data_IF_325090755886
#
_entry.id   IF_325090755886
#
_cell.length_a   1.000
_cell.length_b   1.000
_cell.length_c   1.000
_cell.angle_alpha   90.00
_cell.angle_beta   90.00
_cell.angle_gamma   90.00
#
_symmetry.space_group_name_H-M   'P 1'
#
loop_
_entity.id
_entity.type
_entity.pdbx_description
1 polymer ?
#
# COMPACT_ATOMS: atom_id res chain seq x y z
N UNK A 1 -43.80 16.58 11.84
CA UNK A 1 -43.35 16.05 10.80
C UNK A 1 -44.20 14.55 9.99
N UNK A 2 -44.27 14.41 8.37
CA UNK A 2 -44.76 13.13 8.54
C UNK A 2 -44.24 12.08 8.43
N UNK A 3 -44.82 11.02 8.63
CA UNK A 3 -44.16 9.51 9.42
C UNK A 3 -43.38 8.85 8.04
N UNK A 4 -43.84 9.26 6.75
CA UNK A 4 -43.64 8.86 5.58
C UNK A 4 -42.12 9.05 5.28
N UNK A 5 -41.23 10.99 5.98
CA UNK A 5 -40.12 10.71 5.96
C UNK A 5 -39.46 9.92 6.62
N UNK A 6 -39.99 9.77 7.71
CA UNK A 6 -38.86 8.87 8.76
C UNK A 6 -38.79 7.44 7.90
N UNK A 7 -39.53 6.78 7.95
CA UNK A 7 -38.98 5.66 6.66
C UNK A 7 -38.50 6.08 5.64
N UNK A 8 -38.04 7.00 4.55
CA UNK A 8 -37.05 6.76 3.82
C UNK A 8 -35.86 7.26 4.60
N UNK A 9 -35.91 8.08 5.54
CA UNK A 9 -34.58 8.11 6.03
C UNK A 9 -34.00 7.14 6.44
N UNK A 10 -34.37 5.81 7.20
CA UNK A 10 -33.83 4.85 8.05
C UNK A 10 -33.70 4.02 6.94
N UNK A 11 -34.29 3.68 5.68
CA UNK A 11 -33.89 2.73 4.71
C UNK A 11 -32.86 3.25 3.98
N UNK A 12 -32.53 4.90 3.74
CA UNK A 12 -31.13 5.30 3.34
C UNK A 12 -30.02 4.88 4.34
N UNK A 13 -29.85 4.80 5.68
CA UNK A 13 -29.03 4.58 6.49
C UNK A 13 -28.41 3.16 6.45
N UNK A 14 -29.61 2.56 6.05
CA UNK A 14 -29.38 0.81 6.09
C UNK A 14 -28.55 0.50 5.44
N UNK A 15 -28.92 1.08 4.07
CA UNK A 15 -28.38 0.73 2.33
C UNK A 15 -26.41 1.41 2.75
N UNK A 16 -26.07 2.54 3.61
CA UNK A 16 -24.82 3.03 3.57
C UNK A 16 -24.21 1.97 4.40
N UNK A 17 -24.60 1.29 5.60
CA UNK A 17 -23.64 0.64 6.40
C UNK A 17 -23.45 -1.13 6.00
N UNK A 18 -24.25 -1.18 4.79
CA UNK A 18 -23.97 -2.40 4.29
C UNK A 18 -22.61 -2.46 3.29
N UNK A 19 -22.68 -1.35 2.99
CA UNK A 19 -21.86 -1.08 1.74
C UNK A 19 -20.23 -0.72 2.53
N UNK A 20 -20.20 -0.14 3.65
CA UNK A 20 -19.55 -0.13 4.25
C UNK A 20 -18.51 -1.02 4.77
N UNK A 21 -19.09 -2.03 5.42
CA UNK A 21 -18.77 -3.43 5.74
C UNK A 21 -18.10 -4.30 5.13
N UNK A 22 -18.72 -4.16 3.56
CA UNK A 22 -18.26 -5.34 2.85
C UNK A 22 -16.82 -4.47 2.23
N UNK A 23 -16.85 -3.32 1.83
CA UNK A 23 -15.58 -3.17 1.95
C UNK A 23 -14.57 -3.15 2.47
N UNK A 24 -14.80 -2.71 3.96
CA UNK A 24 -13.60 -3.38 5.13
C UNK A 24 -12.97 -5.01 5.07
N UNK A 25 -14.35 -6.01 4.72
CA UNK A 25 -14.07 -7.52 4.46
C UNK A 25 -13.43 -7.63 3.42
N UNK A 26 -13.58 -6.78 2.51
CA UNK A 26 -12.70 -7.16 0.95
C UNK A 26 -11.65 -6.51 1.19
N UNK A 27 -10.97 -5.56 1.73
CA UNK A 27 -9.87 -4.87 2.42
C UNK A 27 -8.78 -5.49 3.29
N UNK A 28 -9.94 -6.55 4.02
CA UNK A 28 -9.30 -7.49 5.13
C UNK A 28 -8.81 -8.65 4.33
N UNK A 29 -9.47 -9.81 3.44
CA UNK A 29 -9.32 -10.54 2.67
C UNK A 29 -8.30 -9.77 1.58
N UNK A 30 -7.83 -8.67 0.80
CA UNK A 30 -6.82 -8.76 -0.09
C UNK A 30 -5.69 -8.51 0.91
N UNK A 31 -5.62 -7.82 2.14
CA UNK A 31 -4.37 -7.57 2.82
C UNK A 31 -3.97 -9.29 3.09
N UNK A 32 -4.61 -10.09 3.67
CA UNK A 32 -4.10 -11.65 3.28
C UNK A 32 -3.82 -11.90 2.71
N UNK A 33 -4.41 -11.83 1.12
CA UNK A 33 -4.29 -12.80 -0.12
C UNK A 33 -3.12 -12.47 -0.73
N UNK A 34 -2.83 -10.81 -0.30
CA UNK A 34 -1.08 -9.93 -0.47
C UNK A 34 -0.21 -10.87 0.12
N UNK A 35 -0.43 -10.83 1.35
CA UNK A 35 0.69 -11.63 2.45
C UNK A 35 0.76 -12.36 2.16
N UNK A 36 -0.32 -13.41 1.97
CA UNK A 36 0.22 -14.86 1.53
C UNK A 36 1.01 -14.89 0.24
N UNK A 37 0.69 -14.58 -0.78
CA UNK A 37 1.24 -14.45 -2.48
C UNK A 37 2.25 -14.18 -2.10
N UNK A 38 3.06 -13.12 -0.95
CA UNK A 38 4.77 -12.77 -1.00
C UNK A 38 5.14 -14.20 -0.11
N UNK A 39 4.35 -14.47 0.99
CA UNK A 39 5.10 -15.84 1.67
C UNK A 39 5.09 -16.90 0.72
N UNK A 40 4.07 -17.08 -0.31
CA UNK A 40 4.16 -18.27 -1.40
C UNK A 40 5.03 -18.21 -2.50
N UNK A 41 5.25 -16.49 -2.63
CA UNK A 41 5.72 -16.52 -3.97
C UNK A 41 5.33 -16.26 -5.25
N UNK A 42 3.71 -16.44 -4.35
CA UNK A 42 2.99 -16.51 -5.97
C UNK A 42 2.23 -15.52 -6.87
N UNK A 43 3.20 -15.69 -7.90
CA UNK A 43 2.87 -14.25 -9.23
C UNK A 43 1.50 -14.25 -9.33
N UNK A 44 0.92 -15.82 -9.32
CA UNK A 44 -0.49 -15.49 -10.61
C UNK A 44 -1.52 -14.93 -9.25
N UNK A 45 -1.35 -15.06 -7.98
CA UNK A 45 -1.99 -14.23 -7.15
C UNK A 45 -1.70 -12.90 -7.11
N UNK A 46 -0.95 -12.63 -6.50
CA UNK A 46 -0.10 -11.37 -6.14
C UNK A 46 -0.78 -9.93 -7.54
N UNK A 47 -0.69 -10.68 -8.58
CA UNK A 47 -1.02 -10.03 -10.00
C UNK A 47 -2.49 -9.94 -10.38
N UNK A 48 -3.37 -10.14 -10.13
CA UNK A 48 -4.75 -10.06 -9.59
C UNK A 48 -5.13 -8.79 -9.12
N UNK A 49 -4.52 -8.03 -7.89
CA UNK A 49 -4.78 -7.16 -7.62
C UNK A 49 -3.68 -6.02 -7.86
N UNK A 50 -3.65 -6.51 -9.53
CA UNK A 50 -2.27 -5.46 -9.94
C UNK A 50 -3.35 -4.52 -11.34
N UNK A 51 -3.15 -3.02 -11.48
CA UNK A 51 -4.22 -2.43 -12.36
C UNK A 51 -3.20 -2.55 -13.93
N UNK A 52 -3.99 -3.22 -14.85
CA UNK A 52 -2.90 -3.31 -16.18
C UNK A 52 -2.73 -1.76 -16.49
N UNK A 53 -3.45 -0.80 -16.36
CA UNK A 53 -3.34 0.32 -16.60
C UNK A 53 -2.94 0.93 -15.98
N UNK A 54 -2.29 1.21 -14.81
CA UNK A 54 -1.36 1.97 -13.50
C UNK A 54 0.07 1.07 -13.32
N UNK A 55 -0.31 -0.16 -13.23
CA UNK A 55 0.99 -1.04 -12.46
C UNK A 55 1.21 -0.69 -11.15
N UNK A 56 2.21 -1.52 -10.65
CA UNK A 56 2.59 -1.02 -9.23
C UNK A 56 3.65 -0.16 -9.33
N UNK A 57 4.22 0.89 -8.16
CA UNK A 57 5.60 1.70 -8.03
C UNK A 57 5.73 0.96 -7.10
N UNK A 58 7.05 0.80 -7.18
CA UNK A 58 7.91 0.24 -6.53
C UNK A 58 8.61 1.01 -5.99
N UNK A 59 9.24 1.90 -4.89
CA UNK A 59 9.72 3.13 -4.22
C UNK A 59 11.17 1.97 -3.51
N UNK A 60 12.29 2.75 -4.10
CA UNK A 60 13.44 2.08 -3.54
C UNK A 60 14.73 3.04 -3.17
N UNK A 61 15.46 3.19 -3.00
CA UNK A 61 16.57 4.28 -2.70
C UNK A 61 18.14 3.52 -3.25
N UNK A 62 18.18 4.52 -4.33
CA UNK A 62 19.42 4.26 -4.90
C UNK A 62 20.26 5.53 -3.84
N UNK A 63 21.82 5.39 -3.34
CA UNK A 63 22.18 6.05 -2.86
C UNK A 63 21.51 7.13 -1.21
N UNK A 64 21.57 8.41 -1.88
CA UNK A 64 20.99 9.01 -1.06
C UNK A 64 19.48 9.86 -1.10
N UNK A 65 19.01 8.83 -2.53
CA UNK A 65 17.99 9.84 -3.06
C UNK A 65 16.88 8.74 -3.05
N UNK A 66 15.64 8.93 -2.72
CA UNK A 66 14.59 7.82 -3.10
C UNK A 66 13.97 8.11 -4.35
N UNK A 67 13.88 6.62 -5.04
CA UNK A 67 13.69 7.11 -6.12
C UNK A 67 12.45 5.79 -6.12
N UNK A 68 11.75 5.54 -7.78
CA UNK A 68 10.65 4.51 -7.80
C UNK A 68 10.78 4.23 -9.37
N UNK A 69 9.90 3.11 -9.62
CA UNK A 69 10.19 2.94 -10.90
C UNK A 69 8.35 2.22 -10.92
N UNK A 70 7.85 2.11 -12.21
CA UNK A 70 6.70 1.23 -12.49
C UNK A 70 6.96 -0.06 -13.16
N UNK A 71 5.96 -1.15 -12.51
CA UNK A 71 6.01 -2.48 -12.68
C UNK A 71 4.67 -2.62 -13.39
N UNK A 72 4.19 -3.38 -14.66
CA UNK A 72 2.92 -3.65 -14.27
C UNK A 72 2.82 -5.21 -14.18
N UNK A 73 3.56 -5.71 -13.42
CA UNK A 73 3.38 -7.54 -12.84
C UNK A 73 4.58 -7.47 -11.59
N UNK A 74 4.23 -7.94 -10.73
CA UNK A 74 5.09 -8.98 -9.78
C UNK A 74 5.87 -10.16 -10.28
N UNK A 75 7.31 -10.37 -10.58
CA UNK A 75 8.08 -11.62 -10.30
C UNK A 75 8.88 -11.68 -9.71
N UNK A 76 8.54 -12.73 -8.81
CA UNK A 76 9.86 -12.88 -7.38
C UNK A 76 10.91 -13.81 -8.09
N UNK A 77 10.87 -14.02 -8.94
CA UNK A 77 11.91 -14.23 -9.72
C UNK A 77 13.03 -13.67 -10.23
N UNK A 78 12.21 -12.34 -10.37
CA UNK A 78 13.19 -11.44 -11.43
C UNK A 78 12.56 -9.99 -10.58
N UNK A 79 13.30 -9.89 -9.36
CA UNK A 79 12.92 -8.79 -8.49
C UNK A 79 13.14 -7.32 -9.21
N UNK A 80 12.26 -6.32 -8.69
CA UNK A 80 12.81 -5.05 -9.09
C UNK A 80 13.08 -3.82 -7.99
N UNK A 81 14.64 -3.86 -7.88
CA UNK A 81 15.83 -4.04 -8.77
C UNK A 81 15.88 -5.06 -8.59
N UNK A 82 16.86 -5.62 -9.21
CA UNK A 82 17.31 -6.87 -9.56
C UNK A 82 18.19 -7.32 -8.45
N UNK A 83 18.73 -6.61 -7.78
CA UNK A 83 19.39 -6.83 -6.75
C UNK A 83 19.24 -6.88 -5.11
N UNK A 84 17.53 -6.88 -4.89
CA UNK A 84 17.11 -6.55 -3.74
C UNK A 84 15.87 -7.33 -4.14
N UNK A 85 16.07 -8.81 -3.09
CA UNK A 85 14.14 -9.77 -3.43
C UNK A 85 13.30 -9.10 -2.72
N UNK A 86 12.22 -9.17 -3.24
CA UNK A 86 11.00 -8.67 -2.38
C UNK A 86 10.79 -9.71 -1.19
N UNK A 87 10.19 -8.89 -0.15
CA UNK A 87 9.44 -9.59 1.00
C UNK A 87 9.47 -11.33 1.10
N UNK A 88 10.22 -12.27 2.22
CA UNK A 88 9.41 -13.34 2.49
C UNK A 88 8.55 -13.27 3.80
N UNK A 89 7.61 -12.60 4.22
CA UNK A 89 7.38 -12.80 5.39
C UNK A 89 6.58 -14.28 5.74
N UNK A 90 7.44 -14.86 7.15
CA UNK A 90 6.84 -16.02 7.44
C UNK A 90 5.43 -16.41 8.17
N UNK A 91 5.13 -15.33 8.60
CA UNK A 91 4.02 -15.70 9.46
C UNK A 91 2.85 -14.32 8.85
N UNK A 92 1.78 -14.85 9.17
CA UNK A 92 0.07 -13.88 8.99
C UNK A 92 -0.11 -13.57 10.49
N UNK A 93 -0.14 -12.29 10.62
CA UNK A 93 -0.71 -12.05 11.59
C UNK A 93 -2.44 -11.51 11.70
N UNK A 94 -3.63 -11.30 12.77
CA UNK A 94 -4.34 -10.60 12.74
C UNK A 94 -4.26 -9.04 12.53
N UNK A 95 -5.06 -8.33 11.14
CA UNK A 95 -4.72 -7.07 11.34
C UNK A 95 -5.40 -6.35 12.25
N UNK A 96 -4.72 -5.43 12.75
CA UNK A 96 -4.73 -4.87 13.04
C UNK A 96 -4.65 -3.32 12.86
N UNK A 97 -6.02 -2.12 12.99
CA UNK A 97 -5.77 -0.96 12.62
C UNK A 97 -5.81 0.21 13.86
N UNK A 98 -4.58 0.05 14.60
CA UNK A 98 -4.11 1.11 15.52
C UNK A 98 -3.02 1.94 14.24
N UNK A 99 -2.19 2.43 15.13
CA UNK A 99 -1.40 3.56 14.36
C UNK A 99 0.24 2.53 13.97
N UNK A 100 0.16 2.92 12.78
CA UNK A 100 1.89 1.74 11.73
C UNK A 100 2.74 1.77 13.18
N UNK A 101 3.57 0.43 12.88
CA UNK A 101 4.98 0.74 13.64
C UNK A 101 5.63 1.90 13.15
N UNK A 102 6.71 2.40 13.72
CA UNK A 102 7.52 2.87 13.22
C UNK A 102 9.16 2.01 13.15
N UNK A 103 10.19 2.34 12.32
CA UNK A 103 10.77 1.73 12.00
C UNK A 103 12.15 2.67 12.48
N UNK A 104 13.33 2.39 13.50
CA UNK A 104 14.28 3.13 13.71
C UNK A 104 15.73 3.02 13.28
N UNK A 105 16.14 3.76 12.67
CA UNK A 105 17.27 3.51 12.07
C UNK A 105 18.53 3.53 12.85
N UNK A 106 18.51 4.12 14.35
CA UNK A 106 19.83 4.53 15.63
C UNK A 106 19.86 2.88 15.97
N UNK A 107 18.70 2.05 15.71
CA UNK A 107 18.90 0.65 16.32
C UNK A 107 18.44 -0.48 15.63
N UNK A 108 18.41 -0.06 13.97
CA UNK A 108 17.59 -0.87 13.36
C UNK A 108 16.40 -2.14 13.76
N UNK A 109 15.35 -1.22 14.71
CA UNK A 109 13.96 -1.91 14.84
C UNK A 109 12.70 -1.54 14.68
N UNK A 110 11.74 -1.99 14.68
CA UNK A 110 10.68 -1.68 14.90
C UNK A 110 9.93 -1.17 16.10
N UNK A 111 9.15 -0.39 16.41
CA UNK A 111 8.59 -0.05 17.52
C UNK A 111 8.06 -1.17 18.11
N UNK A 112 7.24 -1.87 16.90
CA UNK A 112 6.24 -3.44 17.55
C UNK A 112 6.16 -4.27 16.10
N UNK A 113 5.73 -5.39 16.45
CA UNK A 113 5.59 -6.66 15.59
C UNK A 113 4.49 -6.77 15.18
N UNK A 114 3.44 -6.96 14.33
CA UNK A 114 1.94 -7.36 13.51
C UNK A 114 1.74 -6.77 12.17
N UNK A 115 0.70 -7.30 12.01
CA UNK A 115 -0.05 -6.52 10.60
C UNK A 115 -0.50 -5.48 11.06
N UNK A 116 -0.52 -4.67 10.12
CA UNK A 116 -1.26 -2.79 10.37
C UNK A 116 -1.94 -2.56 9.42
N UNK A 117 -3.16 -1.78 9.24
CA UNK A 117 -3.34 -1.05 8.38
C UNK A 117 -4.03 0.11 8.58
N UNK A 118 -3.27 1.49 8.31
CA UNK A 118 -4.41 3.08 8.61
C UNK A 118 -5.04 2.96 7.19
N UNK A 119 -6.37 3.39 7.63
CA UNK A 119 -6.94 3.72 6.67
C UNK A 119 -7.63 5.25 7.11
N UNK A 120 -7.20 5.91 7.98
CA UNK A 120 -7.37 7.13 8.60
C UNK A 120 -6.48 8.31 7.64
N UNK A 121 -4.90 7.84 7.90
CA UNK A 121 -3.59 8.83 7.33
C UNK A 121 -3.65 8.65 5.52
N UNK A 122 -3.16 9.38 5.29
CA UNK A 122 -3.17 9.61 3.45
C UNK A 122 -1.07 9.31 3.83
N UNK A 123 -0.42 8.36 3.05
CA UNK A 123 1.16 8.35 3.33
C UNK A 123 0.98 9.52 2.05
N UNK A 124 2.23 9.95 2.29
CA UNK A 124 3.04 10.89 1.18
C UNK A 124 4.08 10.68 1.02
N UNK A 125 4.58 9.32 1.10
CA UNK A 125 6.34 8.81 0.65
C UNK A 125 6.08 9.11 -1.00
N UNK A 126 5.26 8.35 -1.81
CA UNK A 126 5.54 8.67 -3.24
C UNK A 126 5.44 9.95 -3.35
N UNK A 127 4.45 11.16 -2.75
CA UNK A 127 4.48 12.17 -3.59
C UNK A 127 5.82 12.68 -2.86
N UNK A 128 6.13 12.80 -2.09
CA UNK A 128 7.92 13.68 -1.45
C UNK A 128 9.04 12.88 -2.23
N UNK A 129 8.82 11.67 -2.76
CA UNK A 129 9.87 11.12 -4.17
C UNK A 129 9.98 11.71 -4.97
N UNK A 130 8.47 12.15 -5.41
CA UNK A 130 8.41 12.63 -6.83
C UNK A 130 9.08 14.13 -6.44
N UNK A 131 8.40 14.43 -5.81
CA UNK A 131 9.08 16.20 -5.08
C UNK A 131 10.40 16.14 -5.28
N UNK A 132 11.15 15.74 -4.65
CA UNK A 132 12.71 15.26 -4.56
C UNK A 132 13.02 15.29 -6.12
N UNK A 133 12.53 14.27 -6.92
CA UNK A 133 13.08 14.29 -8.16
C UNK A 133 12.60 15.37 -9.28
N UNK A 134 12.72 16.49 -8.74
CA UNK A 134 12.03 17.81 -9.71
C UNK A 134 13.31 17.60 -11.00
N UNK A 135 14.06 17.84 -10.40
CA UNK A 135 15.01 17.81 -11.49
C UNK A 135 15.75 16.50 -12.08
N UNK A 136 14.95 15.47 -11.97
CA UNK A 136 15.64 14.56 -12.65
C UNK A 136 14.14 14.15 -14.10
N UNK A 137 13.19 14.81 -13.85
CA UNK A 137 12.22 15.06 -15.00
C UNK A 137 11.92 15.86 -15.70
N UNK A 138 11.54 15.74 -16.90
CA UNK A 138 11.29 17.19 -17.81
C UNK A 138 9.88 17.73 -17.17
N UNK A 139 9.54 18.87 -17.46
CA UNK A 139 8.55 20.09 -16.49
C UNK A 139 7.01 18.98 -16.72
N UNK A 140 6.88 18.41 -17.98
CA UNK A 140 5.83 17.57 -18.62
C UNK A 140 5.51 16.33 -17.71
N UNK A 141 6.58 15.50 -17.35
CA UNK A 141 6.86 14.42 -16.90
C UNK A 141 6.86 14.49 -15.21
N UNK A 142 7.38 15.58 -14.39
CA UNK A 142 6.99 15.80 -12.94
C UNK A 142 5.83 16.48 -12.86
N UNK A 143 5.01 17.25 -13.34
CA UNK A 143 3.37 17.52 -13.38
C UNK A 143 2.63 16.64 -13.35
N UNK A 144 2.82 15.15 -14.09
CA UNK A 144 1.98 14.49 -14.56
C UNK A 144 2.39 13.26 -13.22
N UNK A 145 3.45 12.82 -12.85
CA UNK A 145 3.91 11.87 -11.76
C UNK A 145 3.39 12.62 -10.28
N UNK A 146 3.56 14.01 -10.53
CA UNK A 146 2.83 14.26 -8.95
C UNK A 146 1.73 14.38 -8.86
N UNK A 147 1.18 14.73 -10.08
CA UNK A 147 -0.76 14.43 -9.72
C UNK A 147 -0.65 13.31 -9.45
N UNK A 148 0.14 11.92 -10.37
CA UNK A 148 0.00 10.57 -10.31
C UNK A 148 0.08 10.00 -8.56
N UNK A 149 0.77 10.82 -8.05
CA UNK A 149 0.75 10.57 -6.30
C UNK A 149 -0.20 11.25 -5.56
N UNK A 150 -0.57 12.52 -6.02
CA UNK A 150 -1.62 12.35 -5.21
C UNK A 150 -2.88 12.12 -5.39
N UNK A 151 -3.14 11.42 -6.33
CA UNK A 151 -4.33 10.90 -6.77
C UNK A 151 -4.32 9.31 -6.27
N UNK A 152 -3.14 8.69 -6.06
CA UNK A 152 -3.19 7.43 -5.62
C UNK A 152 -3.19 7.45 -4.02
N UNK A 153 -2.43 8.51 -3.35
CA UNK A 153 -1.98 8.69 -2.07
C UNK A 153 -3.15 8.99 -1.06
N UNK A 154 -4.20 10.22 -1.73
CA UNK A 154 -5.40 10.81 -1.20
C UNK A 154 -6.51 9.89 -0.69
N UNK A 155 -6.46 8.38 -0.88
CA UNK A 155 -6.91 7.32 -0.64
C UNK A 155 -6.98 6.29 -0.39
N UNK A 156 -5.76 6.11 -0.35
CA UNK A 156 -4.92 4.58 0.02
C UNK A 156 -4.86 4.13 1.25
N UNK A 157 -4.90 2.88 1.69
CA UNK A 157 -4.08 1.97 2.97
C UNK A 157 -2.95 2.23 3.05
N UNK A 158 -2.00 2.63 4.07
CA UNK A 158 -0.38 1.75 4.02
C UNK A 158 -0.76 0.79 4.99
N UNK A 159 -0.07 -0.65 4.29
CA UNK A 159 -0.10 -1.58 5.66
C UNK A 159 1.54 -2.32 5.65
N UNK A 160 1.45 -2.47 7.05
CA UNK A 160 2.72 -2.92 7.48
C UNK A 160 2.66 -4.03 8.06
N UNK A 161 3.49 -5.00 7.55
CA UNK A 161 4.12 -5.99 7.90
C UNK A 161 4.98 -5.96 8.69
N UNK A 162 5.40 -6.48 10.39
CA UNK A 162 6.36 -6.85 10.66
C UNK A 162 6.14 -8.29 11.02
N UNK A 163 7.13 -8.93 10.62
CA UNK A 163 6.76 -10.88 11.60
C UNK A 163 7.76 -11.08 12.52
N UNK A 164 7.89 -12.30 13.02
CA UNK A 164 8.84 -12.58 14.34
C UNK A 164 9.96 -12.15 13.90
N UNK A 165 10.32 -12.68 12.67
CA UNK A 165 11.83 -12.55 12.08
C UNK A 165 12.24 -11.03 11.93
N UNK A 166 11.59 -10.40 12.32
CA UNK A 166 11.92 -9.06 11.93
C UNK A 166 11.92 -8.68 10.13
N UNK A 167 11.30 -9.63 9.39
CA UNK A 167 11.09 -9.19 8.10
C UNK A 167 9.61 -8.34 7.58
N UNK A 168 10.21 -7.52 7.41
CA UNK A 168 8.54 -6.74 6.31
C UNK A 168 8.56 -6.57 5.72
N UNK A 169 7.30 -5.97 5.35
CA UNK A 169 6.28 -6.12 3.69
C UNK A 169 5.59 -4.93 4.23
N UNK A 170 6.14 -3.89 3.50
CA UNK A 170 4.80 -2.54 3.54
C UNK A 170 4.27 -2.27 1.85
N UNK A 171 3.58 -2.11 2.19
CA UNK A 171 2.46 -2.02 0.88
C UNK A 171 1.38 -1.09 0.47
N UNK A 172 1.09 -0.06 0.14
CA UNK A 172 -0.12 0.72 0.06
C UNK A 172 -1.48 -0.01 -1.33
N UNK A 173 -2.79 0.22 -0.94
CA UNK A 173 -3.85 -0.15 -1.28
C UNK A 173 -4.57 0.94 -2.00
N UNK A 174 -5.57 1.09 -2.97
CA UNK A 174 -6.39 2.05 -3.64
C UNK A 174 -7.41 1.44 -3.82
N UNK A 175 -8.68 1.35 -3.31
CA UNK A 175 -10.09 1.12 -3.80
C UNK A 175 -10.33 1.93 -5.02
N UNK A 176 -10.66 1.33 -5.85
CA UNK A 176 -11.02 1.17 -7.30
C UNK A 176 -12.03 0.22 -8.21
N UNK A 177 -12.75 0.72 -8.66
CA UNK A 177 -14.30 -0.20 -9.23
C UNK A 177 -14.08 -1.59 -8.79
N UNK A 178 -14.68 -1.56 -7.47
CA UNK A 178 -15.11 -2.15 -6.41
C UNK A 178 -14.11 -3.42 -6.20
N UNK A 179 -13.09 -2.91 -6.17
CA UNK A 179 -11.99 -3.83 -5.91
C UNK A 179 -10.85 -3.19 -5.34
N UNK A 180 -10.12 -3.39 -4.06
CA UNK A 180 -8.88 -3.28 -3.49
C UNK A 180 -7.01 -3.45 -4.60
N UNK A 181 -6.63 -2.60 -4.61
CA UNK A 181 -5.47 -2.88 -6.05
C UNK A 181 -4.15 -2.61 -5.30
N UNK A 182 -3.05 -2.89 -5.48
CA UNK A 182 -1.94 -2.98 -4.77
C UNK A 182 -1.42 -1.84 -5.77
N UNK A 183 -0.82 -0.43 -5.21
CA UNK A 183 -0.26 0.45 -5.91
C UNK A 183 1.24 0.84 -6.01
N UNK A 184 1.07 0.86 -4.81
CA UNK A 184 3.38 0.91 -3.86
C UNK A 184 3.36 0.01 -3.14
N UNK A 185 4.50 -0.84 -3.33
CA UNK A 185 5.80 -1.11 -2.35
C UNK A 185 6.87 -0.47 -2.00
N UNK A 186 6.73 -0.42 -0.57
CA UNK A 186 7.15 0.69 0.05
C UNK A 186 8.75 -0.19 0.35
N UNK A 187 10.02 0.38 -0.24
CA UNK A 187 11.05 -0.12 0.19
C UNK A 187 12.63 0.65 0.82
N UNK A 188 11.86 1.67 1.17
CA UNK A 188 12.53 2.56 1.88
C UNK A 188 12.15 3.14 2.94
N UNK A 189 11.33 2.88 3.19
CA UNK A 189 10.92 3.03 5.12
C UNK A 189 11.93 2.45 5.75
N UNK A 190 12.24 0.91 5.70
CA UNK A 190 13.60 0.37 6.26
C UNK A 190 14.85 0.72 5.66
N UNK A 191 15.15 1.41 5.05
CA UNK A 191 16.09 1.94 4.30
C UNK A 191 17.18 2.67 5.25
N UNK A 192 18.13 2.55 5.67
CA UNK A 192 18.65 3.63 6.61
C UNK A 192 20.08 4.27 5.72
N UNK A 193 20.40 3.71 4.46
CA UNK A 193 21.31 4.37 3.96
C UNK A 193 20.83 6.21 3.60
N UNK A 194 21.34 6.68 4.27
CA UNK A 194 21.53 8.28 4.52
C UNK A 194 23.06 8.87 4.42
#
# INVERSE_FOLDING_TARGET
>A
MKPKYLFLLVFSFLTLLSSAQNKKLLLEKTIANIVTAFKEKNATTINNYVSKEKGIIILVRYGVLDNFTTIDSINFEKPTPSYLPYAEPKSIAKINYNNLPKFNCSDYSWSKKGLFCDTLKANKLFYNTVKNLKYEFTSKKYKKELKRALDLEKNSCKVILVDENDEDLIFNLVYSNKKWLLTIIDRVTTDCSA
#
